data_IF_659025872554
#
_entry.id   IF_659025872554
#
_cell.length_a   1.000
_cell.length_b   1.000
_cell.length_c   1.000
_cell.angle_alpha   90.00
_cell.angle_beta   90.00
_cell.angle_gamma   90.00
#
_symmetry.space_group_name_H-M   'P 1'
#
loop_
_entity.id
_entity.type
_entity.pdbx_description
1 polymer ?
#
# COMPACT_ATOMS: atom_id res chain seq x y z
N UNK A 1 3.49 50.46 -6.55
CA UNK A 1 2.41 50.57 -6.12
C UNK A 1 2.35 49.19 -4.94
N UNK A 2 1.96 49.61 -3.47
CA UNK A 2 1.62 49.52 -2.38
C UNK A 2 1.82 47.89 -1.95
N UNK A 3 2.92 47.48 -1.25
CA UNK A 3 2.66 46.45 -0.02
C UNK A 3 1.65 46.93 0.75
N UNK A 4 0.72 46.05 1.09
CA UNK A 4 -0.19 45.58 2.29
C UNK A 4 -0.08 43.55 2.43
N UNK A 5 0.27 42.84 2.93
CA UNK A 5 0.00 43.11 4.24
C UNK A 5 -1.21 42.26 4.56
N UNK A 6 -1.68 41.30 4.89
CA UNK A 6 -3.20 40.77 5.20
C UNK A 6 -3.04 39.04 5.11
N UNK A 7 -3.83 38.28 6.53
CA UNK A 7 -4.25 37.50 7.03
C UNK A 7 -2.87 35.86 7.00
N UNK A 8 -1.93 36.30 8.31
CA UNK A 8 -1.72 35.28 9.37
C UNK A 8 -2.75 34.95 10.04
N UNK A 9 -3.62 34.28 10.13
CA UNK A 9 -4.62 33.89 11.23
C UNK A 9 -4.02 32.68 11.83
N UNK A 10 -3.51 32.89 13.43
CA UNK A 10 -2.37 31.94 14.40
C UNK A 10 -3.99 30.68 14.61
N UNK A 11 -3.49 29.86 14.03
CA UNK A 11 -3.96 28.78 14.32
C UNK A 11 -4.07 28.53 16.01
N UNK A 12 -5.15 28.71 16.78
CA UNK A 12 -5.39 28.97 18.35
C UNK A 12 -4.56 27.06 19.22
N UNK A 13 -3.74 26.94 19.22
CA UNK A 13 -3.25 25.99 20.32
C UNK A 13 -4.65 25.58 21.33
N UNK A 14 -5.12 24.17 21.05
CA UNK A 14 -5.87 23.91 21.97
C UNK A 14 -5.15 23.40 23.00
N UNK A 15 -6.36 23.89 24.05
CA UNK A 15 -6.41 24.06 25.85
C UNK A 15 -6.16 22.97 26.82
N UNK A 16 -4.90 23.01 27.43
CA UNK A 16 -4.64 21.98 27.91
C UNK A 16 -5.76 21.47 28.93
N UNK A 17 -6.07 20.34 29.28
CA UNK A 17 -6.76 20.03 30.15
C UNK A 17 -5.84 19.99 31.69
N UNK A 18 -6.17 20.87 32.82
CA UNK A 18 -5.88 20.26 33.98
C UNK A 18 -6.39 19.14 34.76
N UNK A 19 -5.48 18.16 34.88
CA UNK A 19 -5.51 17.43 36.06
C UNK A 19 -6.47 17.62 37.78
N UNK A 20 -7.27 17.20 37.99
CA UNK A 20 -7.51 17.31 39.49
C UNK A 20 -6.70 16.86 40.65
N UNK A 21 -6.72 17.55 41.38
CA UNK A 21 -5.62 17.17 42.82
C UNK A 21 -6.35 16.04 43.29
N UNK A 22 -5.45 15.15 43.93
CA UNK A 22 -6.09 14.22 45.49
C UNK A 22 -7.25 14.65 45.76
N UNK A 23 -8.42 13.83 46.33
CA UNK A 23 -9.53 13.67 47.33
C UNK A 23 -9.05 12.22 47.94
N UNK A 24 -9.17 11.82 49.61
CA UNK A 24 -8.57 10.52 50.48
C UNK A 24 -10.15 9.90 50.56
N UNK A 25 -9.82 8.79 50.45
CA UNK A 25 -10.20 7.38 50.87
C UNK A 25 -11.42 7.53 51.17
N UNK A 26 -12.20 6.53 50.19
CA UNK A 26 -13.20 5.65 50.86
C UNK A 26 -12.83 4.38 50.49
N UNK A 27 -12.46 3.03 51.31
CA UNK A 27 -12.35 1.93 51.02
C UNK A 27 -14.06 1.23 50.95
N UNK A 28 -14.97 1.20 49.79
CA UNK A 28 -16.27 0.73 49.71
C UNK A 28 -15.45 -1.01 48.96
N UNK A 29 -14.69 -2.16 49.46
CA UNK A 29 -14.65 -3.31 48.92
C UNK A 29 -16.36 -3.41 48.03
N UNK A 30 -15.29 -3.41 46.74
CA UNK A 30 -15.95 -4.17 45.82
C UNK A 30 -16.00 -5.73 46.16
N UNK A 31 -17.37 -6.67 45.92
CA UNK A 31 -17.56 -7.90 45.58
C UNK A 31 -16.58 -9.01 45.10
N UNK A 32 -15.65 -9.78 45.69
CA UNK A 32 -14.80 -10.88 44.99
C UNK A 32 -15.45 -10.88 43.77
N UNK A 33 -15.53 -10.28 42.61
CA UNK A 33 -15.55 -11.23 41.69
C UNK A 33 -15.62 -12.74 41.35
N UNK A 34 -16.51 -13.51 41.30
CA UNK A 34 -16.67 -14.78 41.00
C UNK A 34 -15.87 -15.11 39.87
N UNK A 35 -15.28 -16.50 40.55
CA UNK A 35 -14.59 -16.90 39.42
C UNK A 35 -15.53 -17.59 38.27
N UNK A 36 -14.70 -16.84 37.16
CA UNK A 36 -15.05 -17.15 36.12
C UNK A 36 -15.10 -18.22 35.40
N UNK A 37 -16.78 -18.98 35.66
CA UNK A 37 -16.40 -20.35 35.23
C UNK A 37 -15.65 -20.22 33.42
N UNK A 38 -14.75 -20.87 33.15
CA UNK A 38 -14.65 -21.04 31.38
C UNK A 38 -16.05 -21.46 30.72
N UNK A 39 -16.46 -20.92 30.16
CA UNK A 39 -17.61 -20.93 29.36
C UNK A 39 -17.73 -22.35 28.47
N UNK A 40 -18.18 -23.14 29.06
CA UNK A 40 -17.92 -24.97 28.68
C UNK A 40 -18.13 -24.64 26.68
N UNK A 41 -17.52 -25.25 26.34
CA UNK A 41 -16.86 -25.34 24.77
C UNK A 41 -18.34 -25.57 24.39
N UNK A 42 -18.60 -24.85 23.46
CA UNK A 42 -20.00 -24.59 22.05
C UNK A 42 -19.61 -25.53 21.03
N UNK A 43 -20.42 -27.07 21.21
CA UNK A 43 -20.10 -27.95 20.52
C UNK A 43 -20.39 -27.24 18.46
N UNK A 44 -18.92 -27.36 18.02
CA UNK A 44 -18.88 -26.43 17.03
C UNK A 44 -19.72 -26.93 15.93
N UNK A 45 -20.83 -28.02 15.91
CA UNK A 45 -21.40 -28.46 14.95
C UNK A 45 -23.48 -27.97 15.32
N UNK A 46 -23.21 -27.60 16.42
CA UNK A 46 -24.61 -27.21 17.10
C UNK A 46 -24.98 -26.20 17.62
N UNK A 47 -23.63 -25.44 18.17
CA UNK A 47 -24.07 -23.89 18.13
C UNK A 47 -24.46 -22.96 17.79
N UNK A 48 -24.74 -21.62 17.81
CA UNK A 48 -25.23 -20.49 16.67
C UNK A 48 -24.21 -20.23 16.29
N UNK A 49 -23.96 -19.77 14.89
CA UNK A 49 -23.06 -19.28 14.30
C UNK A 49 -22.29 -17.47 15.02
N UNK A 50 -23.00 -16.76 15.61
CA UNK A 50 -22.40 -16.49 16.36
C UNK A 50 -21.70 -16.66 17.35
N UNK A 51 -21.76 -17.93 18.40
CA UNK A 51 -21.05 -18.22 19.46
C UNK A 51 -20.36 -18.73 18.63
N UNK A 52 -20.09 -19.61 17.50
CA UNK A 52 -19.10 -20.12 16.54
C UNK A 52 -17.71 -19.32 16.44
N UNK A 53 -18.62 -17.74 15.67
CA UNK A 53 -17.84 -17.12 15.83
C UNK A 53 -16.85 -16.56 16.45
N UNK A 54 -17.28 -16.63 17.73
CA UNK A 54 -16.84 -15.56 19.05
C UNK A 54 -16.00 -16.80 19.87
N UNK A 55 -16.10 -17.76 19.42
CA UNK A 55 -15.47 -18.98 20.04
C UNK A 55 -14.51 -19.05 20.01
N UNK A 56 -14.75 -19.28 18.23
CA UNK A 56 -13.33 -20.23 17.11
C UNK A 56 -13.08 -20.26 16.37
N UNK A 57 -13.51 -18.13 15.66
CA UNK A 57 -12.61 -17.60 14.55
C UNK A 57 -11.78 -16.37 15.66
N UNK A 58 -12.74 -15.83 16.35
CA UNK A 58 -12.45 -14.02 16.71
C UNK A 58 -11.13 -14.61 17.39
N UNK A 59 -10.95 -15.18 18.92
CA UNK A 59 -9.43 -15.74 19.48
C UNK A 59 -8.32 -15.43 18.50
N UNK A 60 -8.45 -15.89 17.05
CA UNK A 60 -7.15 -16.56 16.17
C UNK A 60 -7.27 -14.81 15.51
N UNK A 61 -8.49 -14.73 14.67
CA UNK A 61 -8.49 -13.72 13.66
C UNK A 61 -8.32 -11.86 14.37
N UNK A 62 -8.77 -12.03 15.11
CA UNK A 62 -9.31 -10.57 16.16
C UNK A 62 -7.61 -10.30 15.58
N UNK A 63 -7.09 -10.82 16.72
CA UNK A 63 -5.27 -10.37 16.86
C UNK A 63 -4.94 -10.07 15.74
N UNK A 64 -4.71 -10.57 15.01
CA UNK A 64 -3.90 -10.95 13.26
C UNK A 64 -4.53 -9.48 12.33
N UNK A 65 -6.19 -9.29 12.69
CA UNK A 65 -6.52 -7.82 12.32
C UNK A 65 -6.15 -6.77 13.01
N UNK A 66 -5.87 -6.75 13.98
CA UNK A 66 -5.25 -6.02 14.91
C UNK A 66 -3.92 -5.65 14.39
N UNK A 67 -2.73 -6.23 14.03
CA UNK A 67 -1.50 -6.38 13.62
C UNK A 67 -1.88 -5.60 12.05
N UNK A 68 -2.63 -6.20 11.50
CA UNK A 68 -2.80 -5.50 10.51
C UNK A 68 -2.77 -4.38 10.28
N UNK A 69 -4.14 -3.52 11.11
CA UNK A 69 -4.42 -2.19 10.85
C UNK A 69 -3.15 -1.39 11.65
N UNK A 70 -2.20 -2.03 12.34
CA UNK A 70 -1.27 -1.14 12.83
C UNK A 70 0.21 -1.23 11.96
N UNK A 71 0.37 -2.27 11.13
CA UNK A 71 0.83 -2.35 9.74
C UNK A 71 0.18 -1.68 8.72
N UNK A 72 -0.72 -1.74 8.26
CA UNK A 72 -1.38 -0.79 6.95
C UNK A 72 -1.23 0.97 7.50
N UNK A 73 -1.40 0.96 9.07
CA UNK A 73 -1.13 2.52 9.44
C UNK A 73 0.50 2.65 9.23
N UNK A 74 1.62 2.14 9.46
CA UNK A 74 2.78 2.27 9.17
C UNK A 74 3.38 2.37 7.76
N UNK A 75 2.72 1.77 6.99
CA UNK A 75 2.46 1.70 5.35
C UNK A 75 1.63 3.04 4.99
N UNK A 76 0.90 3.65 5.78
CA UNK A 76 0.23 4.91 5.13
C UNK A 76 -0.94 4.48 4.33
N UNK A 77 -1.68 3.73 4.54
CA UNK A 77 -2.79 2.81 3.75
C UNK A 77 -3.92 3.81 3.80
N UNK A 78 -4.15 4.41 5.24
CA UNK A 78 -5.23 5.39 5.65
C UNK A 78 -5.20 6.67 5.11
N UNK A 79 -3.87 7.18 4.53
CA UNK A 79 -3.73 8.43 3.84
C UNK A 79 -3.59 8.32 2.48
N UNK A 80 -2.98 7.62 1.77
CA UNK A 80 -3.29 7.36 0.40
C UNK A 80 -3.82 6.29 -0.36
N UNK A 81 -4.40 7.01 -1.39
CA UNK A 81 -5.50 6.23 -2.16
C UNK A 81 -5.26 4.97 -2.68
N UNK A 82 -3.69 5.12 -3.15
CA UNK A 82 -3.13 3.73 -3.76
C UNK A 82 -2.26 3.30 -3.17
N UNK A 83 -2.26 1.95 -2.72
CA UNK A 83 -0.46 1.77 -1.87
C UNK A 83 -0.23 0.16 -2.22
N UNK A 84 1.16 -0.46 -1.77
CA UNK A 84 1.79 -1.48 -2.16
C UNK A 84 1.40 -2.80 -1.02
N UNK A 85 0.91 -2.12 -0.15
CA UNK A 85 0.55 -3.36 0.86
C UNK A 85 -0.56 -3.63 0.93
N UNK A 86 -0.88 -5.40 0.59
CA UNK A 86 -1.71 -5.98 0.14
C UNK A 86 -2.19 -6.80 1.35
N UNK A 87 -3.55 -6.21 2.41
CA UNK A 87 -4.24 -7.04 3.32
C UNK A 87 -4.05 -8.36 3.29
N UNK A 88 -4.99 -9.11 2.11
CA UNK A 88 -5.02 -10.51 2.58
C UNK A 88 -3.46 -11.45 2.81
N UNK A 89 -2.98 -11.03 1.80
CA UNK A 89 -1.30 -11.35 1.68
C UNK A 89 -0.55 -11.50 3.52
N UNK A 90 -1.09 -10.30 4.03
CA UNK A 90 -0.34 -10.10 4.87
C UNK A 90 -0.79 -10.89 6.57
N UNK A 91 -2.52 -11.05 5.95
CA UNK A 91 -3.01 -11.78 7.18
C UNK A 91 -2.94 -13.34 7.04
N UNK A 92 -2.65 -13.47 5.65
CA UNK A 92 -2.46 -15.35 5.42
C UNK A 92 -0.69 -15.46 5.93
N UNK A 93 -0.17 -14.61 5.73
CA UNK A 93 1.49 -14.93 6.68
C UNK A 93 1.09 -15.06 7.60
N UNK A 94 0.54 -13.79 8.49
CA UNK A 94 0.08 -13.85 9.86
C UNK A 94 -0.39 -15.25 10.54
N UNK A 95 -1.53 -15.37 10.12
CA UNK A 95 -2.06 -15.99 10.39
C UNK A 95 -1.26 -17.60 9.91
N UNK A 96 -0.82 -18.12 9.02
CA UNK A 96 0.12 -19.11 8.91
C UNK A 96 1.35 -19.53 9.85
N UNK A 97 1.86 -18.00 10.15
CA UNK A 97 2.95 -18.00 10.54
C UNK A 97 2.54 -18.32 12.42
N UNK A 98 1.77 -17.75 13.09
CA UNK A 98 0.92 -17.99 14.22
C UNK A 98 0.22 -19.32 14.75
N UNK A 99 -0.01 -20.17 13.74
CA UNK A 99 -0.57 -21.33 13.61
C UNK A 99 0.09 -22.25 14.77
N UNK A 100 -0.46 -22.58 15.71
CA UNK A 100 -0.02 -23.20 17.19
C UNK A 100 0.42 -25.02 16.88
N UNK A 101 -0.13 -25.11 15.60
CA UNK A 101 1.02 -26.10 14.85
C UNK A 101 2.09 -26.07 14.26
N UNK A 102 3.01 -24.93 13.97
CA UNK A 102 3.97 -24.46 13.75
C UNK A 102 5.11 -24.01 14.68
N UNK A 103 4.65 -24.31 15.91
CA UNK A 103 5.50 -23.43 16.89
C UNK A 103 7.28 -23.43 16.94
N UNK A 104 7.29 -24.64 16.58
CA UNK A 104 9.11 -24.77 16.18
C UNK A 104 9.51 -24.60 14.91
N UNK A 105 8.63 -24.09 13.95
CA UNK A 105 9.30 -23.84 12.65
C UNK A 105 9.92 -21.98 12.58
N UNK A 106 10.57 -22.13 11.72
CA UNK A 106 10.73 -21.24 11.46
C UNK A 106 10.26 -19.83 10.18
N UNK A 107 9.65 -18.49 10.65
CA UNK A 107 8.88 -17.71 9.66
C UNK A 107 9.34 -17.93 8.51
N UNK A 108 8.23 -18.27 7.70
CA UNK A 108 7.98 -18.42 6.50
C UNK A 108 7.40 -16.98 5.36
N UNK A 109 8.50 -16.35 4.97
CA UNK A 109 7.37 -15.34 4.16
C UNK A 109 6.16 -15.63 3.41
N UNK A 110 5.31 -15.21 2.83
CA UNK A 110 3.98 -15.16 2.20
C UNK A 110 3.98 -16.05 0.88
N UNK A 111 5.35 -15.82 0.16
CA UNK A 111 5.32 -16.56 -1.66
C UNK A 111 6.13 -17.92 -0.98
N UNK A 112 6.78 -17.95 -0.14
CA UNK A 112 7.34 -18.98 0.56
C UNK A 112 6.22 -20.48 1.17
N UNK A 113 5.16 -19.75 1.68
CA UNK A 113 3.34 -20.85 2.02
C UNK A 113 3.83 -21.95 0.97
N UNK A 114 3.59 -23.19 1.18
CA UNK A 114 3.44 -24.27 0.38
C UNK A 114 2.00 -24.05 -0.60
N UNK A 115 0.61 -23.68 -0.16
CA UNK A 115 -0.41 -23.81 -0.58
C UNK A 115 -0.48 -22.64 -1.28
N UNK A 116 -0.02 -21.39 -1.08
CA UNK A 116 0.26 -19.88 -1.96
C UNK A 116 1.12 -20.21 -2.85
N UNK A 117 2.43 -20.58 -2.71
CA UNK A 117 3.09 -21.33 -3.75
C UNK A 117 3.00 -22.37 -5.01
N UNK A 118 2.06 -23.24 -4.24
CA UNK A 118 1.43 -23.94 -5.54
C UNK A 118 0.16 -23.08 -6.01
N UNK A 119 -0.62 -22.47 -5.89
CA UNK A 119 -1.91 -21.50 -6.45
C UNK A 119 -1.06 -20.92 -7.06
N UNK A 120 0.11 -20.00 -6.96
CA UNK A 120 0.29 -19.30 -7.97
C UNK A 120 1.29 -19.16 -8.99
N UNK A 121 1.66 -20.88 -9.14
CA UNK A 121 2.68 -21.45 -10.32
C UNK A 121 0.77 -21.60 -11.35
N UNK A 122 -0.43 -21.86 -11.10
CA UNK A 122 -1.09 -21.98 -12.06
C UNK A 122 -1.83 -20.68 -11.87
N UNK A 123 -1.99 -19.60 -11.29
CA UNK A 123 -2.36 -18.30 -11.01
C UNK A 123 -1.29 -17.16 -11.02
N UNK A 124 -0.54 -16.88 -11.79
CA UNK A 124 -0.10 -15.83 -11.70
C UNK A 124 -0.36 -13.99 -11.85
N UNK A 125 0.15 -13.36 -10.47
CA UNK A 125 -0.58 -12.54 -10.00
C UNK A 125 0.06 -11.12 -11.02
N UNK A 126 -0.73 -10.33 -11.64
CA UNK A 126 -0.74 -9.20 -12.47
C UNK A 126 0.47 -8.54 -11.61
N UNK A 127 1.56 -7.88 -12.90
CA UNK A 127 2.46 -7.03 -12.36
C UNK A 127 2.32 -5.63 -11.33
N UNK A 128 2.64 -5.84 -10.36
CA UNK A 128 2.60 -4.26 -9.21
C UNK A 128 3.08 -3.34 -10.26
N UNK A 129 2.43 -2.28 -10.22
CA UNK A 129 2.34 -1.14 -11.35
C UNK A 129 3.98 -0.17 -10.42
N UNK A 130 4.92 0.39 -11.53
CA UNK A 130 5.72 0.62 -10.53
C UNK A 130 6.23 1.44 -9.97
N UNK A 131 5.09 2.29 -9.96
CA UNK A 131 4.51 3.50 -9.16
C UNK A 131 4.05 3.66 -7.96
N UNK A 132 4.25 2.13 -7.54
CA UNK A 132 3.57 1.77 -6.39
C UNK A 132 4.85 1.11 -5.58
N UNK A 133 5.51 0.80 -6.40
CA UNK A 133 6.89 -0.02 -6.30
C UNK A 133 8.25 0.91 -5.39
N UNK A 134 8.26 2.22 -6.29
CA UNK A 134 9.26 3.16 -5.89
C UNK A 134 9.36 3.46 -4.77
N UNK A 135 10.47 3.90 -3.94
CA UNK A 135 10.63 4.75 -2.66
C UNK A 135 10.59 6.07 -3.06
N UNK A 136 9.97 7.28 -2.26
CA UNK A 136 10.21 8.46 -2.54
C UNK A 136 11.23 8.93 -2.70
N UNK A 137 12.35 8.79 -2.37
CA UNK A 137 14.01 8.94 -2.96
C UNK A 137 13.71 8.33 -4.26
N UNK A 138 13.31 7.39 -4.89
CA UNK A 138 13.56 6.60 -6.24
C UNK A 138 12.77 7.29 -7.35
N UNK A 139 11.35 7.79 -6.82
CA UNK A 139 10.42 8.56 -7.45
C UNK A 139 11.01 9.87 -7.63
N UNK A 140 11.60 10.51 -6.51
CA UNK A 140 12.01 12.43 -6.63
C UNK A 140 13.26 12.18 -7.50
N UNK A 141 13.81 11.49 -7.91
CA UNK A 141 15.04 10.87 -8.53
C UNK A 141 14.72 10.74 -10.17
N UNK A 142 13.65 10.13 -10.24
CA UNK A 142 12.84 9.44 -11.72
C UNK A 142 12.12 11.32 -12.37
N UNK A 143 11.75 11.82 -11.53
CA UNK A 143 10.82 13.14 -11.97
C UNK A 143 12.09 14.08 -12.16
N UNK A 144 12.88 14.56 -11.03
CA UNK A 144 14.09 15.31 -11.39
C UNK A 144 14.32 14.91 -12.51
N UNK A 145 15.32 13.72 -12.98
CA UNK A 145 15.78 13.61 -14.40
C UNK A 145 15.00 13.89 -15.50
N UNK A 146 14.12 13.44 -15.43
CA UNK A 146 12.54 13.60 -16.15
C UNK A 146 12.58 15.74 -16.42
N UNK A 147 12.32 16.42 -15.63
CA UNK A 147 12.72 17.45 -15.03
C UNK A 147 14.14 18.02 -16.13
N UNK A 148 15.07 17.75 -15.57
CA UNK A 148 15.86 18.53 -15.90
C UNK A 148 16.56 18.32 -17.62
N UNK A 149 15.85 16.83 -18.13
CA UNK A 149 15.60 16.74 -19.27
C UNK A 149 14.51 17.36 -20.15
N UNK A 150 13.34 17.74 -19.62
CA UNK A 150 12.55 18.54 -20.14
C UNK A 150 13.23 20.07 -20.34
N UNK A 151 13.66 20.47 -19.71
CA UNK A 151 14.33 22.17 -19.56
C UNK A 151 15.34 22.39 -20.60
N UNK A 152 16.16 21.17 -20.84
CA UNK A 152 16.91 20.88 -21.65
C UNK A 152 16.43 21.23 -22.97
N UNK A 153 15.22 20.68 -23.32
CA UNK A 153 14.30 20.31 -24.72
C UNK A 153 13.70 21.60 -24.59
N UNK A 154 13.46 22.58 -23.61
CA UNK A 154 12.75 23.81 -23.92
C UNK A 154 13.47 25.00 -24.92
N UNK A 155 14.54 24.50 -24.75
CA UNK A 155 16.24 25.06 -25.45
C UNK A 155 15.70 25.26 -26.57
N UNK A 156 15.75 26.05 -27.61
CA UNK A 156 15.53 26.64 -29.17
C UNK A 156 16.30 25.51 -29.92
N UNK A 157 17.56 26.22 -29.32
CA UNK A 157 18.87 25.27 -30.30
C UNK A 157 18.91 23.29 -30.35
N UNK A 158 18.19 23.09 -29.20
CA UNK A 158 18.04 22.06 -29.08
C UNK A 158 16.95 21.35 -29.55
N UNK A 159 15.82 22.09 -29.54
CA UNK A 159 14.74 22.18 -30.58
C UNK A 159 14.99 22.36 -31.90
N UNK A 160 15.71 23.08 -32.12
CA UNK A 160 16.09 23.04 -33.80
C UNK A 160 17.10 21.96 -34.31
N UNK A 161 17.95 21.13 -33.68
CA UNK A 161 19.00 20.30 -33.60
C UNK A 161 18.28 18.58 -33.40
N UNK A 162 17.09 18.55 -32.74
CA UNK A 162 15.87 17.74 -32.79
C UNK A 162 15.06 17.78 -34.41
N UNK A 163 14.47 18.95 -34.34
CA UNK A 163 13.84 19.21 -35.90
C UNK A 163 14.47 18.56 -37.27
N UNK A 164 15.85 19.26 -36.71
CA UNK A 164 16.99 18.46 -37.85
C UNK A 164 17.30 17.10 -37.81
N UNK A 165 17.54 16.39 -37.22
CA UNK A 165 17.76 15.13 -36.66
C UNK A 165 16.20 14.05 -37.44
N UNK A 166 15.31 14.40 -37.24
CA UNK A 166 13.77 14.16 -37.55
C UNK A 166 13.60 13.91 -38.97
N UNK A 167 14.34 15.14 -39.48
CA UNK A 167 14.45 15.08 -41.34
C UNK A 167 15.01 14.46 -41.54
N UNK A 168 16.34 14.00 -40.89
CA UNK A 168 17.69 13.39 -41.35
C UNK A 168 16.77 12.08 -41.41
N UNK A 169 15.92 11.83 -40.52
CA UNK A 169 15.63 10.28 -40.45
C UNK A 169 14.49 9.96 -41.65
N UNK A 170 13.40 10.98 -41.93
CA UNK A 170 12.60 11.29 -42.83
C UNK A 170 13.40 10.63 -43.96
N UNK A 171 14.52 11.69 -44.08
CA UNK A 171 14.77 11.83 -45.63
C UNK A 171 15.69 10.17 -45.81
N UNK A 172 16.34 10.17 -45.07
CA UNK A 172 16.90 8.03 -45.41
C UNK A 172 15.92 7.74 -45.46
N UNK A 173 14.67 8.11 -45.26
CA UNK A 173 13.42 6.95 -45.65
C UNK A 173 12.54 7.06 -46.70
N UNK A 174 13.09 8.29 -47.45
CA UNK A 174 12.33 8.92 -48.37
C UNK A 174 12.25 7.63 -49.46
N UNK A 175 13.76 7.24 -50.05
CA UNK A 175 13.48 5.89 -50.61
C UNK A 175 13.22 4.72 -50.94
N UNK A 176 12.71 4.56 -49.40
CA UNK A 176 11.48 3.09 -49.39
C UNK A 176 10.47 3.56 -49.25
N UNK A 177 9.91 5.20 -49.05
CA UNK A 177 8.56 5.55 -49.09
C UNK A 177 8.29 5.30 -50.75
N UNK A 178 9.16 6.29 -51.48
CA UNK A 178 8.99 6.41 -52.81
C UNK A 178 8.82 5.01 -53.51
N UNK A 179 9.61 4.20 -53.22
CA UNK A 179 9.59 2.68 -53.65
C UNK A 179 8.09 2.28 -53.63
N UNK A 180 7.82 1.64 -52.04
CA UNK A 180 6.35 1.31 -51.69
C UNK A 180 5.05 2.22 -52.08
N UNK A 181 5.31 3.62 -52.87
CA UNK A 181 4.61 4.40 -53.16
C UNK A 181 4.22 3.42 -54.77
N UNK A 182 5.64 3.59 -55.66
CA UNK A 182 5.65 3.40 -57.20
C UNK A 182 4.62 1.83 -57.15
N UNK A 183 5.47 0.55 -56.14
CA UNK A 183 4.81 -0.26 -56.26
C UNK A 183 3.25 -1.11 -55.85
N UNK A 184 2.53 0.26 -55.32
CA UNK A 184 1.71 0.47 -55.52
C UNK A 184 0.71 0.61 -56.67
N UNK A 185 1.19 1.43 -57.10
CA UNK A 185 0.84 2.15 -57.99
C UNK A 185 0.64 1.35 -59.33
N UNK A 186 1.60 0.49 -59.50
CA UNK A 186 2.03 -0.56 -60.70
C UNK A 186 1.32 -2.00 -60.40
N UNK A 187 0.51 -2.11 -59.03
CA UNK A 187 -0.13 -3.25 -58.93
C UNK A 187 -1.93 -3.37 -58.82
N UNK A 188 -2.43 -1.73 -59.61
CA UNK A 188 -3.41 -1.22 -59.57
C UNK A 188 -3.48 -0.66 -61.38
#
# INVERSE_FOLDING_TARGET
VSLEAGISQSLRMEQFCPAPAAGTVGQQLLPVAEAVSFPEQPDPKTCSPQEYLEYYIFPVLLPGIAELLHRAKKEKCFERKRTRFIACDFLTEWLYNKNPKRKDESFTEFFAIPFVSDWLKNHPRPPIPLSLLLSEEEASIIIQSFWRGYRVRCNSEIQELRQWQKKLREDKNIFKSVREFWSKQEAK
#
